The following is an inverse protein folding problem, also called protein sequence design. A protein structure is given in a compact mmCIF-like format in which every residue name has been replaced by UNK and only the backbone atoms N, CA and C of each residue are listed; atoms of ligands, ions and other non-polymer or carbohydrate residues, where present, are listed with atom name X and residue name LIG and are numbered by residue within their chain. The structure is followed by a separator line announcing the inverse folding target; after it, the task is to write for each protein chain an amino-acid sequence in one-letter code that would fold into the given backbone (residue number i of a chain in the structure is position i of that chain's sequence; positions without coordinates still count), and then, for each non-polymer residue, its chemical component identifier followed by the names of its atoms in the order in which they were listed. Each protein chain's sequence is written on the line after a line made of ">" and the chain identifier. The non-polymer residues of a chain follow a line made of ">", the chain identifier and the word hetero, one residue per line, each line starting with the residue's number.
data_IF_812852260378
#
_entry.id   IF_812852260378
#
_cell.length_a   1.000
_cell.length_b   1.000
_cell.length_c   1.000
_cell.angle_alpha   90.00
_cell.angle_beta   90.00
_cell.angle_gamma   90.00
#
_symmetry.space_group_name_H-M   'P 1'
#
loop_
_entity.id
_entity.type
_entity.pdbx_description
1 polymer ?
#
# COMPACT_ATOMS: atom_id res chain seq x y z
N UNK A 1 4.48 21.06 4.18
CA UNK A 1 3.77 22.18 5.06
C UNK A 1 2.93 22.02 6.09
N UNK A 2 1.55 20.93 5.67
CA UNK A 2 0.72 20.87 6.98
C UNK A 2 1.15 19.39 7.52
N UNK A 3 2.15 18.92 7.81
CA UNK A 3 2.53 17.73 8.30
C UNK A 3 3.36 18.78 9.65
N UNK A 4 4.21 19.67 9.37
CA UNK A 4 4.83 20.50 10.75
C UNK A 4 3.66 21.31 11.65
N UNK A 5 2.75 21.90 10.47
CA UNK A 5 1.38 22.35 11.36
C UNK A 5 0.58 21.39 12.44
N UNK A 6 0.27 20.30 11.58
CA UNK A 6 -0.57 19.56 12.35
C UNK A 6 0.48 19.16 14.18
N UNK A 7 1.55 18.87 13.84
CA UNK A 7 2.81 18.66 14.85
C UNK A 7 2.84 19.96 15.74
N UNK A 8 3.28 20.93 15.34
CA UNK A 8 2.89 22.24 15.84
C UNK A 8 1.86 22.48 16.99
N UNK A 9 0.52 22.11 16.38
CA UNK A 9 -0.61 22.05 16.95
C UNK A 9 -1.08 21.37 17.57
N UNK A 10 -0.37 20.06 17.78
CA UNK A 10 -0.23 18.66 18.82
C UNK A 10 0.34 19.32 20.01
N UNK A 11 1.73 19.96 19.81
CA UNK A 11 2.63 20.57 20.58
C UNK A 11 1.79 21.67 21.70
N UNK A 12 1.40 22.70 20.92
CA UNK A 12 0.90 23.66 21.81
C UNK A 12 -0.22 22.92 22.35
N UNK A 13 -1.16 22.44 21.92
CA UNK A 13 -2.39 22.13 22.79
C UNK A 13 -1.96 21.19 23.74
N UNK A 14 -0.84 20.44 23.83
CA UNK A 14 -0.41 19.35 25.35
C UNK A 14 0.44 20.25 25.79
N UNK A 15 1.08 21.03 25.46
CA UNK A 15 2.17 21.92 26.75
C UNK A 15 1.61 23.09 26.82
N UNK A 16 0.70 24.18 26.28
CA UNK A 16 0.47 25.33 26.41
C UNK A 16 -0.77 25.91 26.49
N UNK A 17 -1.69 24.42 26.18
CA UNK A 17 -3.03 24.65 26.13
C UNK A 17 -3.93 25.45 25.39
N UNK A 18 -3.09 25.78 24.58
CA UNK A 18 -2.82 26.62 22.80
C UNK A 18 -3.81 26.10 21.74
N UNK A 19 -4.86 26.33 21.28
CA UNK A 19 -5.44 25.77 20.02
C UNK A 19 -5.25 27.02 18.80
N UNK A 20 -4.20 26.62 18.26
CA UNK A 20 -3.79 27.41 17.01
C UNK A 20 -5.02 27.29 15.70
N UNK A 21 -5.46 26.42 15.97
CA UNK A 21 -6.62 26.15 14.95
C UNK A 21 -7.41 27.15 15.10
N UNK A 22 -7.54 28.33 16.03
CA UNK A 22 -8.87 29.45 15.98
C UNK A 22 -8.22 30.56 15.25
N UNK A 23 -6.73 30.79 14.80
CA UNK A 23 -6.34 31.76 14.35
C UNK A 23 -6.63 31.50 12.69
N UNK A 24 -7.72 31.94 12.17
CA UNK A 24 -8.51 31.82 10.79
C UNK A 24 -7.73 32.43 9.64
N UNK A 25 -7.32 33.74 10.01
CA UNK A 25 -5.77 34.28 9.13
C UNK A 25 -4.46 32.77 8.86
N UNK A 26 -3.90 32.79 9.66
CA UNK A 26 -2.66 31.35 9.87
C UNK A 26 -3.59 30.52 8.87
N UNK A 27 -4.56 30.08 9.24
CA UNK A 27 -4.80 28.91 8.06
C UNK A 27 -5.37 29.30 6.57
N UNK A 28 -5.97 30.11 6.50
CA UNK A 28 -5.78 31.09 5.08
C UNK A 28 -4.52 31.41 4.70
N UNK A 29 -3.54 32.33 4.94
CA UNK A 29 -1.99 31.89 4.87
C UNK A 29 -1.93 30.83 4.56
N UNK A 30 -1.91 29.68 5.20
CA UNK A 30 -1.15 28.11 4.95
C UNK A 30 -1.94 27.38 3.62
N UNK A 31 -3.18 27.75 3.39
CA UNK A 31 -3.97 27.12 2.67
C UNK A 31 -3.55 27.56 1.44
N UNK A 32 -3.44 29.22 1.24
CA UNK A 32 -2.92 30.20 0.37
C UNK A 32 -1.51 29.48 -0.22
N UNK A 33 -0.94 29.21 0.80
CA UNK A 33 0.57 28.52 0.39
C UNK A 33 0.77 27.02 -0.22
N UNK A 34 0.10 26.93 0.08
CA UNK A 34 -0.30 24.88 -0.52
C UNK A 34 -0.76 24.85 -1.62
N UNK A 35 -1.51 26.08 -2.55
CA UNK A 35 -2.27 25.58 -3.32
C UNK A 35 -1.78 24.80 -4.57
N UNK A 36 -0.32 25.40 -4.40
CA UNK A 36 0.43 24.85 -5.91
C UNK A 36 1.18 23.54 -5.65
N UNK A 37 0.79 22.76 -4.43
CA UNK A 37 1.61 21.65 -4.11
C UNK A 37 1.23 20.58 -4.46
N UNK A 38 1.60 20.00 -5.33
CA UNK A 38 1.07 18.51 -5.50
C UNK A 38 1.68 17.66 -4.93
N UNK A 39 0.77 16.39 -3.99
CA UNK A 39 1.04 15.49 -3.29
C UNK A 39 1.64 14.20 -3.76
N UNK A 40 2.87 14.08 -3.76
CA UNK A 40 3.31 12.46 -4.24
C UNK A 40 2.45 11.34 -3.55
N UNK A 41 1.70 11.15 -4.55
CA UNK A 41 0.08 10.27 -4.66
C UNK A 41 1.01 9.14 -4.86
N UNK A 42 0.23 8.56 -3.92
CA UNK A 42 1.29 6.15 -4.35
C UNK A 42 0.37 6.08 -5.95
N UNK A 43 0.76 5.76 -6.57
CA UNK A 43 0.44 4.98 -7.90
C UNK A 43 -0.71 3.58 -7.98
N UNK A 44 -1.76 3.47 -8.60
CA UNK A 44 -2.59 2.45 -8.54
C UNK A 44 -2.02 1.40 -9.52
N UNK A 45 -1.79 0.01 -9.04
CA UNK A 45 -1.20 -1.04 -10.20
C UNK A 45 -3.11 -1.31 -10.49
N UNK A 46 -3.21 -1.74 -12.04
CA UNK A 46 -4.35 -1.24 -12.48
C UNK A 46 -4.66 -2.56 -13.00
N UNK A 47 -6.04 -3.08 -13.40
CA UNK A 47 -6.60 -4.33 -13.18
C UNK A 47 -5.39 -5.23 -14.36
N UNK A 48 -4.97 -4.25 -15.41
CA UNK A 48 -4.17 -5.22 -16.02
C UNK A 48 -2.81 -5.67 -15.88
N UNK A 49 -2.55 -4.85 -15.30
CA UNK A 49 -1.34 -4.61 -14.13
C UNK A 49 -1.06 -6.30 -13.46
N UNK A 50 -2.11 -6.47 -12.52
CA UNK A 50 -2.16 -7.17 -11.87
C UNK A 50 -2.41 -8.50 -12.86
N UNK A 51 -3.29 -8.75 -13.48
CA UNK A 51 -3.45 -9.69 -14.41
C UNK A 51 -2.31 -9.93 -15.26
N UNK A 52 -1.12 -9.20 -15.65
CA UNK A 52 -0.06 -9.90 -15.98
C UNK A 52 0.72 -10.25 -15.62
N UNK A 53 0.89 -9.50 -14.02
CA UNK A 53 1.72 -10.16 -13.00
C UNK A 53 1.54 -11.93 -12.86
N UNK A 54 -0.29 -12.00 -12.28
CA UNK A 54 -0.97 -13.28 -12.41
C UNK A 54 -0.48 -14.09 -13.35
N UNK A 55 -1.09 -13.67 -14.89
CA UNK A 55 -0.19 -14.54 -15.64
C UNK A 55 1.37 -14.88 -15.86
N UNK A 56 1.91 -13.53 -15.96
CA UNK A 56 3.26 -14.50 -15.70
C UNK A 56 3.98 -15.24 -14.49
N UNK A 57 3.17 -15.33 -13.41
CA UNK A 57 3.91 -16.28 -12.91
C UNK A 57 3.22 -17.35 -12.40
N UNK A 58 1.92 -17.70 -13.03
CA UNK A 58 0.72 -18.82 -13.53
C UNK A 58 0.92 -19.24 -14.59
N UNK A 59 1.12 -20.09 -15.50
CA UNK A 59 0.71 -20.61 -16.64
C UNK A 59 -0.46 -21.25 -17.08
N UNK A 60 -1.50 -20.10 -16.92
CA UNK A 60 -2.61 -20.06 -16.79
C UNK A 60 -2.91 -19.01 -17.88
N UNK A 61 -3.95 -20.08 -18.92
CA UNK A 61 -4.81 -19.35 -20.37
C UNK A 61 -5.91 -18.16 -19.78
N UNK A 62 -5.81 -17.25 -20.50
CA UNK A 62 -7.37 -16.60 -20.76
C UNK A 62 -8.37 -16.98 -20.26
N UNK A 63 -8.86 -16.45 -19.37
CA UNK A 63 -10.40 -16.81 -18.36
C UNK A 63 -10.31 -17.69 -17.31
N UNK A 64 -9.60 -17.85 -16.94
CA UNK A 64 -9.41 -18.21 -15.30
C UNK A 64 -9.23 -17.14 -14.03
N UNK A 65 -10.63 -17.58 -13.30
CA UNK A 65 -10.29 -16.62 -12.21
C UNK A 65 -9.04 -17.16 -11.15
N UNK A 66 -8.30 -16.28 -10.79
CA UNK A 66 -7.95 -16.50 -9.73
C UNK A 66 -7.92 -16.84 -8.64
N UNK A 67 -7.97 -18.15 -7.73
CA UNK A 67 -8.67 -18.72 -6.08
C UNK A 67 -7.53 -18.03 -5.69
N UNK A 68 -7.74 -16.73 -4.76
CA UNK A 68 -6.54 -16.53 -3.71
C UNK A 68 -6.77 -17.55 -2.75
N UNK A 69 -7.28 -18.43 -2.58
CA UNK A 69 -7.44 -19.09 -1.40
C UNK A 69 -6.50 -20.02 -1.77
N UNK A 70 -6.63 -20.58 -2.89
CA UNK A 70 -5.78 -21.72 -3.51
C UNK A 70 -3.93 -21.00 -3.55
N UNK A 71 -4.19 -19.98 -3.85
CA UNK A 71 -2.71 -19.43 -3.39
C UNK A 71 -2.13 -19.38 -1.72
N UNK A 72 -3.46 -19.07 -1.15
CA UNK A 72 -2.92 -18.52 0.59
C UNK A 72 -2.36 -20.48 0.54
N UNK A 73 -3.06 -21.36 0.12
CA UNK A 73 -3.29 -22.88 0.61
C UNK A 73 -1.57 -23.20 0.37
N UNK A 74 -1.26 -22.99 -0.98
CA UNK A 74 -0.36 -23.18 -2.10
C UNK A 74 0.94 -22.52 -1.32
N UNK A 75 0.95 -21.63 -0.56
CA UNK A 75 2.04 -20.70 -0.01
C UNK A 75 2.29 -21.53 1.41
N UNK A 76 1.21 -21.62 2.14
CA UNK A 76 0.87 -22.65 3.22
C UNK A 76 1.73 -23.73 3.30
N UNK A 77 1.56 -24.66 2.26
CA UNK A 77 2.32 -26.00 2.12
C UNK A 77 3.97 -26.13 2.18
N UNK A 78 4.12 -24.96 1.20
CA UNK A 78 5.61 -24.69 1.27
C UNK A 78 6.38 -23.96 2.00
N UNK A 79 5.33 -24.02 3.23
CA UNK A 79 6.43 -22.97 4.90
C UNK A 79 7.07 -24.18 5.23
N UNK A 80 7.98 -23.55 5.96
CA UNK A 80 8.92 -24.67 6.65
C UNK A 80 7.88 -25.02 8.07
N UNK A 81 7.41 -25.89 8.78
CA UNK A 81 6.85 -26.67 9.35
C UNK A 81 7.16 -26.16 11.22
N UNK A 82 8.52 -25.72 11.11
CA UNK A 82 9.00 -25.51 12.41
C UNK A 82 8.50 -23.78 12.70
N UNK A 83 7.46 -23.40 12.09
CA UNK A 83 7.08 -21.88 12.33
C UNK A 83 6.36 -21.57 13.44
N UNK A 84 6.88 -21.50 14.69
CA UNK A 84 6.20 -20.87 15.87
C UNK A 84 5.14 -19.80 15.96
N UNK A 85 5.45 -18.44 14.43
CA UNK A 85 4.28 -17.43 14.90
C UNK A 85 3.50 -17.55 13.90
N UNK A 86 2.39 -17.11 14.38
CA UNK A 86 0.85 -16.60 13.84
C UNK A 86 0.97 -15.92 12.60
N UNK A 87 1.88 -14.79 12.03
CA UNK A 87 1.92 -14.34 10.80
C UNK A 87 2.35 -15.38 9.86
N UNK A 88 0.87 -14.89 8.68
CA UNK A 88 1.03 -15.76 8.09
C UNK A 88 2.18 -15.15 6.70
N UNK A 89 2.83 -14.17 6.13
CA UNK A 89 3.66 -13.83 5.28
C UNK A 89 5.36 -13.58 6.05
N UNK A 90 6.19 -14.17 5.37
CA UNK A 90 7.64 -14.83 6.11
C UNK A 90 8.24 -14.39 4.91
N UNK A 91 9.96 -14.34 5.54
CA UNK A 91 10.58 -14.18 4.41
C UNK A 91 11.25 -15.29 3.76
N UNK A 92 11.33 -14.41 2.49
CA UNK A 92 12.00 -15.62 1.70
C UNK A 92 12.92 -15.23 1.07
N UNK A 93 14.12 -15.63 0.99
CA UNK A 93 15.45 -15.96 0.93
C UNK A 93 16.49 -17.54 0.51
N UNK A 94 17.20 -16.75 -0.21
CA UNK A 94 17.60 -18.68 -1.03
C UNK A 94 16.99 -19.43 -1.55
N UNK A 95 15.96 -19.14 -2.28
CA UNK A 95 14.75 -19.69 -3.27
C UNK A 95 13.86 -20.27 -1.92
N UNK A 96 13.84 -20.25 -1.15
CA UNK A 96 12.93 -21.09 0.39
C UNK A 96 12.70 -19.92 1.37
N UNK A 97 10.97 -20.14 1.86
CA UNK A 97 10.50 -19.46 3.12
C UNK A 97 11.09 -19.59 3.90
N UNK A 98 11.88 -18.38 5.05
CA UNK A 98 12.71 -18.72 6.09
C UNK A 98 11.57 -18.52 7.15
N UNK A 99 11.95 -18.85 8.29
CA UNK A 99 11.32 -19.28 9.85
C UNK A 99 11.03 -17.46 10.25
N UNK A 100 11.78 -16.42 9.73
CA UNK A 100 12.10 -15.10 10.28
C UNK A 100 10.48 -13.98 9.30
N UNK A 101 10.18 -13.51 10.23
CA UNK A 101 8.81 -12.29 9.45
C UNK A 101 9.58 -11.50 8.27
N UNK A 102 8.82 -11.39 7.79
CA UNK A 102 9.39 -10.49 7.02
C UNK A 102 8.83 -8.79 7.60
N UNK A 103 9.90 -8.11 7.51
CA UNK A 103 10.08 -6.81 7.99
C UNK A 103 9.10 -6.13 7.02
N UNK A 104 8.34 -4.57 7.99
CA UNK A 104 7.63 -3.96 7.23
C UNK A 104 7.90 -3.26 6.00
N UNK A 105 9.11 -3.08 6.21
CA UNK A 105 9.64 -1.96 5.25
C UNK A 105 9.71 -2.73 3.80
N UNK A 106 10.34 -4.42 4.22
CA UNK A 106 10.36 -5.06 2.69
C UNK A 106 9.18 -5.11 2.48
N UNK A 107 8.36 -5.38 3.07
CA UNK A 107 6.82 -5.59 2.45
C UNK A 107 6.38 -4.43 1.94
N UNK A 108 6.35 -2.90 2.64
CA UNK A 108 5.75 -1.96 1.78
C UNK A 108 7.02 -1.75 0.54
N UNK A 109 7.48 -2.40 0.27
CA UNK A 109 8.40 -1.91 -0.78
C UNK A 109 8.20 -3.04 -2.27
N UNK A 110 7.36 -3.71 -1.74
CA UNK A 110 7.01 -5.08 -2.81
C UNK A 110 5.78 -4.37 -4.08
N UNK A 111 4.86 -3.43 -3.69
CA UNK A 111 4.63 -2.82 -4.68
C UNK A 111 5.62 -1.99 -6.06
N UNK A 112 6.81 -1.23 -5.34
CA UNK A 112 7.81 -0.80 -6.24
C UNK A 112 8.00 -1.95 -7.21
N UNK A 113 8.74 -3.10 -6.42
CA UNK A 113 9.30 -4.27 -6.92
C UNK A 113 8.48 -4.82 -8.03
N UNK A 114 7.35 -4.96 -7.89
CA UNK A 114 6.07 -5.07 -9.12
C UNK A 114 6.00 -4.31 -9.86
N UNK A 115 5.91 -3.05 -9.68
CA UNK A 115 6.09 -2.39 -10.75
C UNK A 115 7.28 -2.45 -11.46
N UNK A 116 7.98 -2.22 -11.34
CA UNK A 116 9.92 -2.43 -11.69
C UNK A 116 9.89 -3.52 -12.66
N UNK A 117 9.18 -4.72 -11.96
CA UNK A 117 8.96 -6.17 -12.93
C UNK A 117 7.96 -5.89 -14.38
N UNK A 118 7.10 -5.13 -13.90
CA UNK A 118 5.98 -4.54 -15.26
C UNK A 118 6.65 -3.76 -15.88
N UNK A 119 7.95 -2.82 -16.00
CA UNK A 119 8.34 -1.77 -17.10
C UNK A 119 7.56 -0.48 -16.13
N UNK A 120 6.89 -0.26 -15.52
CA UNK A 120 6.02 0.71 -15.43
C UNK A 120 6.92 2.00 -15.16
N UNK A 121 6.63 2.90 -15.15
CA UNK A 121 7.16 4.27 -15.14
C UNK A 121 7.01 4.72 -13.37
N UNK A 122 7.64 5.44 -12.97
CA UNK A 122 7.85 6.42 -11.24
C UNK A 122 7.56 5.17 -10.39
N UNK A 123 8.48 4.08 -10.84
CA UNK A 123 8.24 2.75 -9.22
C UNK A 123 8.43 3.27 -8.01
N UNK A 124 8.85 4.35 -7.79
CA UNK A 124 8.96 4.86 -6.50
C UNK A 124 7.76 5.38 -5.95
N UNK A 125 7.04 5.59 -6.94
CA UNK A 125 5.46 5.63 -6.38
C UNK A 125 4.78 4.70 -5.73
N UNK A 126 5.11 3.47 -6.36
CA UNK A 126 4.69 2.18 -5.71
C UNK A 126 4.69 1.76 -4.30
N UNK A 127 3.96 2.48 -3.68
CA UNK A 127 4.37 2.54 -2.10
C UNK A 127 3.11 0.80 -0.89
N UNK A 128 3.07 0.78 0.23
CA UNK A 128 2.29 0.10 0.44
C UNK A 128 1.08 0.96 0.43
N UNK A 129 1.06 1.95 0.39
CA UNK A 129 -0.36 2.36 0.02
C UNK A 129 -1.17 2.10 -1.15
N UNK A 130 -0.08 1.72 -1.74
CA UNK A 130 -0.55 1.37 -3.40
C UNK A 130 -1.61 0.29 -3.51
N UNK A 131 -1.53 -0.48 -2.39
CA UNK A 131 -2.23 -2.10 -2.21
C UNK A 131 -3.15 -1.20 -1.80
N UNK A 132 -3.41 -0.63 -0.79
CA UNK A 132 -4.76 -0.41 -0.59
C UNK A 132 -5.88 0.72 -1.82
N UNK A 133 -4.47 1.07 -2.36
CA UNK A 133 -5.70 2.15 -3.42
C UNK A 133 -6.04 1.50 -4.38
N UNK A 134 -5.74 0.22 -4.86
CA UNK A 134 -5.87 -0.69 -5.71
C UNK A 134 -6.78 -1.58 -5.73
N UNK A 135 -6.62 -2.02 -4.20
CA UNK A 135 -7.55 -2.39 -3.89
C UNK A 135 -9.40 -1.85 -4.23
N UNK A 136 -8.97 -0.61 -3.75
CA UNK A 136 -10.37 0.18 -3.66
C UNK A 136 -10.82 0.26 -5.15
N UNK A 137 -9.55 0.58 -5.84
CA UNK A 137 -9.87 1.06 -7.62
C UNK A 137 -11.08 -0.16 -8.49
N UNK A 138 -10.28 -1.67 -7.99
CA UNK A 138 -10.94 -2.32 -8.03
C UNK A 138 -12.55 -2.83 -8.06
N UNK A 139 -12.57 -2.95 -6.94
CA UNK A 139 -13.59 -3.17 -6.47
C UNK A 139 -15.04 -2.18 -6.82
N UNK A 140 -14.59 -0.37 -6.83
CA UNK A 140 -15.42 0.35 -7.30
C UNK A 140 -15.37 0.31 -8.77
N UNK A 141 -14.32 -0.11 -9.71
CA UNK A 141 -14.58 -0.91 -10.83
C UNK A 141 -15.42 -2.19 -11.04
N UNK A 142 -15.37 -2.86 -10.46
CA UNK A 142 -16.66 -3.95 -10.33
C UNK A 142 -17.90 -3.98 -9.62
N UNK A 143 -18.29 -2.38 -10.12
CA UNK A 143 -19.78 -2.30 -9.61
C UNK A 143 -20.16 -2.26 -8.01
N UNK A 144 -19.18 -2.35 -7.35
CA UNK A 144 -19.65 -2.27 -5.16
C UNK A 144 -20.12 -0.88 -5.61
N UNK A 145 -21.27 -0.57 -4.90
CA UNK A 145 -21.75 0.73 -4.31
C UNK A 145 -21.10 1.42 -3.67
N UNK A 146 -20.84 2.37 -4.08
CA UNK A 146 -19.84 3.58 -2.56
C UNK A 146 -20.12 3.24 -1.27
N UNK A 147 -21.70 3.42 -1.07
CA UNK A 147 -21.34 2.72 0.55
C UNK A 147 -21.54 2.18 1.37
N UNK A 148 -19.99 1.52 0.90
CA UNK A 148 -20.07 -0.24 1.91
C UNK A 148 -18.07 0.48 2.21
N UNK A 149 -18.02 1.88 1.61
CA UNK A 149 -16.41 1.61 2.21
C UNK A 149 -16.51 3.06 3.00
#
# INVERSE_FOLDING_TARGET
>A
MWTKYSMLRAALKLHENADISQYGRLIAFLKKESKNHKPKKAQVLEREDIQHLLCSFTIMKEGFSVNVLDICRKYMSQRPKNVSQTRLVLCYRNEKCTVQRIGINRLSKIPSVVADFLKLPETELYTAHSMRRTSGTLLFNAGTDLGML
#
